data_IF_558959075346
#
_entry.id   IF_558959075346
#
_cell.length_a   1.000
_cell.length_b   1.000
_cell.length_c   1.000
_cell.angle_alpha   90.00
_cell.angle_beta   90.00
_cell.angle_gamma   90.00
#
_symmetry.space_group_name_H-M   'P 1'
#
loop_
_entity.id
_entity.type
_entity.pdbx_description
1 polymer ?
#
# COMPACT_ATOMS: atom_id res chain seq x y z
N UNK A 1 22.93 26.21 -32.28
CA UNK A 1 22.43 25.23 -31.84
C UNK A 1 22.48 25.58 -30.09
N UNK A 2 20.89 25.33 -29.68
CA UNK A 2 20.72 25.59 -28.12
C UNK A 2 20.59 24.50 -27.78
N UNK A 3 21.65 23.68 -26.51
CA UNK A 3 21.56 22.52 -26.32
C UNK A 3 20.09 22.53 -25.35
N UNK A 4 19.81 21.43 -25.45
CA UNK A 4 18.51 20.54 -24.42
C UNK A 4 18.80 20.45 -22.94
N UNK A 5 18.33 21.26 -22.35
CA UNK A 5 18.59 21.40 -20.79
C UNK A 5 17.49 20.18 -20.32
N UNK A 6 18.15 19.25 -20.12
CA UNK A 6 17.50 17.87 -19.58
C UNK A 6 17.08 18.00 -18.44
N UNK A 7 15.56 18.53 -18.41
CA UNK A 7 15.18 18.58 -16.89
C UNK A 7 14.62 17.79 -16.94
N UNK A 8 15.39 16.59 -15.48
CA UNK A 8 15.32 15.96 -14.37
C UNK A 8 14.46 16.28 -13.57
N UNK A 9 13.08 16.47 -14.08
CA UNK A 9 11.88 16.18 -12.94
C UNK A 9 12.16 15.21 -12.15
N UNK A 10 12.91 15.87 -10.71
CA UNK A 10 13.00 14.64 -9.78
C UNK A 10 11.77 14.98 -9.09
N UNK A 11 10.87 14.44 -9.66
CA UNK A 11 9.12 14.47 -8.92
C UNK A 11 9.41 14.10 -7.39
N UNK A 12 9.57 15.02 -6.61
CA UNK A 12 9.90 14.16 -5.01
C UNK A 12 8.50 13.01 -5.13
N UNK A 13 8.68 11.43 -5.63
CA UNK A 13 7.48 10.66 -4.69
C UNK A 13 7.76 11.36 -3.12
N UNK A 14 6.22 11.74 -2.62
CA UNK A 14 6.00 12.30 -1.73
C UNK A 14 6.93 11.85 -0.19
N UNK A 15 7.62 12.71 -0.05
CA UNK A 15 9.14 12.55 0.79
C UNK A 15 8.58 12.40 1.58
N UNK A 16 9.22 11.24 2.53
CA UNK A 16 8.96 10.45 4.09
C UNK A 16 8.73 12.03 4.71
N UNK A 17 8.33 11.74 5.71
CA UNK A 17 8.51 12.42 6.68
C UNK A 17 9.63 13.46 6.94
N UNK A 18 9.76 14.36 6.76
CA UNK A 18 11.15 15.40 6.65
C UNK A 18 12.21 15.40 5.60
N UNK A 19 11.80 15.05 4.18
CA UNK A 19 12.37 14.91 2.89
C UNK A 19 13.05 13.91 3.50
N UNK A 20 13.17 12.93 3.36
CA UNK A 20 14.33 11.63 3.18
C UNK A 20 13.32 10.80 2.43
N UNK A 21 14.37 10.00 1.54
CA UNK A 21 13.41 8.97 0.64
C UNK A 21 12.66 8.38 1.38
N UNK A 22 11.87 7.33 0.72
CA UNK A 22 11.11 6.42 1.43
C UNK A 22 12.05 5.25 1.44
N UNK A 23 11.48 4.53 2.99
CA UNK A 23 11.89 3.37 3.01
C UNK A 23 11.35 2.54 1.85
N UNK A 24 12.09 0.67 1.57
CA UNK A 24 11.61 -0.25 0.98
C UNK A 24 9.67 -0.12 1.19
N UNK A 25 9.66 -0.26 2.37
CA UNK A 25 8.16 -0.47 3.12
C UNK A 25 7.16 0.54 2.52
N UNK A 26 7.88 2.01 2.99
CA UNK A 26 6.64 2.92 2.56
C UNK A 26 6.59 3.07 0.87
N UNK A 27 7.70 2.55 0.26
CA UNK A 27 7.52 2.61 -1.12
C UNK A 27 6.55 1.08 -1.50
N UNK A 28 6.50 0.51 -1.02
CA UNK A 28 5.84 -0.80 -0.87
C UNK A 28 4.45 -0.31 -0.39
N UNK A 29 4.36 0.41 0.52
CA UNK A 29 2.64 0.99 1.09
C UNK A 29 2.09 2.10 0.17
N UNK A 30 2.81 2.72 -0.43
CA UNK A 30 2.08 3.36 -1.43
C UNK A 30 1.86 3.11 -2.66
N UNK A 31 2.27 2.02 -3.09
CA UNK A 31 2.06 1.92 -4.56
C UNK A 31 1.10 0.51 -4.70
N UNK A 32 1.39 -0.01 -3.59
CA UNK A 32 0.58 -1.31 -2.99
C UNK A 32 -0.91 -1.06 -2.76
N UNK A 33 -1.18 0.10 -1.35
CA UNK A 33 -2.54 0.47 -1.15
C UNK A 33 -2.73 1.94 -0.97
N UNK A 34 -1.91 2.84 -1.86
CA UNK A 34 -2.12 4.48 -1.90
C UNK A 34 -1.42 5.22 -0.77
N UNK A 35 -0.80 4.16 0.55
CA UNK A 35 -0.73 4.76 1.85
C UNK A 35 -0.05 6.17 1.93
N UNK A 36 0.19 6.82 0.63
CA UNK A 36 0.73 8.30 1.48
C UNK A 36 0.75 8.82 2.53
N UNK A 37 1.25 9.47 2.96
CA UNK A 37 0.87 10.11 4.46
C UNK A 37 -0.37 11.37 4.20
N UNK A 38 -1.07 10.92 5.33
CA UNK A 38 -2.58 11.82 4.41
C UNK A 38 -3.33 11.78 3.67
N UNK A 39 -3.66 10.31 3.00
CA UNK A 39 -4.00 9.32 2.32
C UNK A 39 -5.60 9.26 3.13
N UNK A 40 -6.71 9.68 2.49
CA UNK A 40 -7.99 9.54 3.43
C UNK A 40 -8.40 8.14 2.73
N UNK A 41 -9.03 7.48 3.89
CA UNK A 41 -9.55 5.65 3.17
C UNK A 41 -11.35 6.64 2.36
N UNK A 42 -11.40 6.28 1.54
CA UNK A 42 -12.79 6.21 0.71
C UNK A 42 -13.49 5.54 0.42
N UNK A 43 -13.52 4.12 1.18
CA UNK A 43 -14.02 3.22 1.34
C UNK A 43 -15.05 3.21 2.23
N UNK A 44 -16.56 2.79 2.27
CA UNK A 44 -17.71 2.27 2.65
C UNK A 44 -17.34 3.10 4.15
N UNK A 45 -18.06 4.44 4.24
CA UNK A 45 -18.31 5.03 5.58
C UNK A 45 -17.52 4.91 6.71
N UNK A 46 -16.53 4.98 6.22
CA UNK A 46 -15.38 4.45 7.32
C UNK A 46 -14.53 6.09 7.34
N UNK A 47 -14.89 6.67 8.50
CA UNK A 47 -13.74 7.85 9.00
C UNK A 47 -12.96 8.82 8.21
N UNK A 48 -13.78 10.10 7.74
CA UNK A 48 -13.06 11.10 6.58
C UNK A 48 -11.45 11.35 7.44
N UNK A 49 -10.64 11.09 8.33
CA UNK A 49 -9.83 10.92 8.90
C UNK A 49 -8.67 10.09 7.94
N UNK A 50 -7.28 11.26 8.30
CA UNK A 50 -6.38 10.49 7.07
C UNK A 50 -5.24 9.43 7.90
N UNK A 51 -4.63 8.80 7.14
CA UNK A 51 -3.90 7.75 7.36
C UNK A 51 -2.47 8.84 8.17
N UNK A 52 -2.48 8.57 9.45
CA UNK A 52 -0.99 8.92 10.17
C UNK A 52 0.07 8.01 10.03
N UNK A 53 1.35 8.51 9.30
CA UNK A 53 2.26 7.47 9.40
C UNK A 53 2.77 7.33 11.06
N UNK A 54 2.67 6.23 11.53
CA UNK A 54 3.46 5.94 12.63
C UNK A 54 4.53 5.47 12.89
N UNK A 55 5.46 4.61 12.37
CA UNK A 55 6.70 4.10 11.90
C UNK A 55 6.95 4.17 10.06
N UNK A 56 8.62 3.94 9.86
CA UNK A 56 8.78 3.78 8.84
C UNK A 56 9.18 2.84 8.32
N UNK A 57 9.73 1.82 9.38
CA UNK A 57 10.21 0.19 9.24
C UNK A 57 9.97 -0.28 10.30
N UNK A 58 8.72 -1.61 10.35
CA UNK A 58 7.90 -1.25 9.48
C UNK A 58 7.28 -0.23 9.34
N UNK A 59 6.89 0.15 7.96
CA UNK A 59 5.86 1.74 7.70
C UNK A 59 4.77 0.80 8.39
N UNK A 60 4.13 1.68 8.88
CA UNK A 60 2.66 1.62 9.74
C UNK A 60 2.14 2.70 9.78
N UNK A 61 1.01 2.44 9.06
CA UNK A 61 -0.14 3.30 9.20
C UNK A 61 -1.44 3.09 9.89
N UNK A 62 -1.99 4.61 10.20
CA UNK A 62 -3.19 4.71 11.24
C UNK A 62 -4.51 5.13 10.89
N UNK A 63 -5.98 5.21 10.78
CA UNK A 63 -6.83 5.55 10.57
C UNK A 63 -7.75 5.60 11.78
N UNK A 64 -7.78 6.52 12.48
CA UNK A 64 -9.00 6.54 13.76
C UNK A 64 -10.13 7.25 13.76
N UNK A 65 -11.26 6.52 13.52
CA UNK A 65 -12.55 7.88 13.88
C UNK A 65 -13.39 6.70 14.12
N UNK A 66 -15.03 7.08 14.20
CA UNK A 66 -16.11 6.72 14.63
C UNK A 66 -16.13 5.23 13.47
N UNK A 67 -17.10 4.46 14.24
CA UNK A 67 -17.21 2.94 13.37
C UNK A 67 -18.45 3.20 12.45
N UNK A 68 -19.02 2.62 11.25
CA UNK A 68 -20.51 2.86 10.27
C UNK A 68 -21.72 3.24 11.70
N UNK A 69 -21.59 3.01 12.49
CA UNK A 69 -22.75 3.08 13.62
C UNK A 69 -22.82 4.54 14.44
N UNK A 70 -21.42 4.74 14.64
CA UNK A 70 -20.96 5.91 14.98
C UNK A 70 -20.93 5.80 16.90
N UNK A 71 -20.96 4.71 17.78
CA UNK A 71 -21.14 4.12 18.54
C UNK A 71 -19.52 3.75 19.12
N UNK A 72 -18.24 3.33 18.45
CA UNK A 72 -17.39 3.48 18.83
C UNK A 72 -16.38 3.02 18.06
N UNK A 73 -15.02 3.66 18.41
CA UNK A 73 -14.00 4.21 17.93
C UNK A 73 -13.53 3.05 17.29
N UNK A 74 -13.46 3.04 15.78
CA UNK A 74 -12.80 2.09 14.70
C UNK A 74 -11.19 2.60 14.46
N UNK A 75 -10.39 1.55 14.10
CA UNK A 75 -9.11 2.23 14.14
C UNK A 75 -8.49 0.98 12.80
N UNK A 76 -8.38 1.22 11.48
CA UNK A 76 -8.11 0.85 10.56
C UNK A 76 -6.27 1.19 10.58
N UNK A 77 -5.55 -0.31 10.75
CA UNK A 77 -4.11 -0.25 10.69
C UNK A 77 -3.09 -0.99 9.70
N UNK A 78 -2.27 -0.16 8.34
CA UNK A 78 -1.91 -1.03 7.97
C UNK A 78 -0.34 -1.23 8.07
N UNK A 79 0.41 -2.11 7.87
CA UNK A 79 1.60 -2.72 8.34
C UNK A 79 2.29 -3.28 7.09
N UNK A 80 3.29 -2.51 6.70
CA UNK A 80 4.34 -3.27 5.67
C UNK A 80 5.62 -3.58 5.84
N UNK A 81 5.88 -4.75 6.50
CA UNK A 81 7.26 -5.24 6.64
C UNK A 81 8.23 -6.06 5.33
N UNK A 82 9.29 -5.60 5.41
CA UNK A 82 10.49 -5.96 4.53
C UNK A 82 10.61 -7.65 5.21
N UNK A 83 10.65 -8.47 4.37
CA UNK A 83 10.80 -10.16 4.42
C UNK A 83 12.20 -10.32 4.23
N UNK A 84 12.54 -10.05 2.21
CA UNK A 84 13.40 -10.09 1.60
C UNK A 84 13.49 -8.75 0.48
N UNK A 85 14.75 -8.37 -0.42
CA UNK A 85 15.13 -7.67 -0.74
C UNK A 85 13.77 -7.58 -1.52
N UNK A 86 12.71 -8.27 -2.26
CA UNK A 86 11.63 -8.33 -3.07
C UNK A 86 10.28 -8.77 -2.44
N UNK A 87 10.78 -9.65 -0.95
CA UNK A 87 9.52 -9.86 -0.53
C UNK A 87 8.84 -9.35 0.60
N UNK A 88 7.95 -8.78 0.55
CA UNK A 88 6.85 -8.04 1.80
C UNK A 88 6.06 -8.64 2.75
N UNK A 89 5.70 -8.42 3.32
CA UNK A 89 4.11 -8.54 4.15
C UNK A 89 3.42 -7.55 4.44
N UNK A 90 2.22 -7.35 3.64
CA UNK A 90 1.48 -6.12 3.91
C UNK A 90 0.42 -7.26 4.84
N UNK A 91 -0.02 -6.38 5.99
CA UNK A 91 -1.26 -6.52 6.84
C UNK A 91 -1.98 -5.40 7.26
N UNK A 92 -3.55 -6.05 6.88
CA UNK A 92 -4.81 -4.91 7.11
C UNK A 92 -4.94 -5.47 8.55
N UNK A 93 -5.47 -4.50 9.41
CA UNK A 93 -6.40 -4.60 10.78
C UNK A 93 -7.53 -3.68 11.43
N UNK A 94 -8.25 -4.03 11.36
CA UNK A 94 -9.20 -3.51 11.99
C UNK A 94 -9.30 -3.44 13.29
N UNK A 95 -9.45 -2.59 14.49
CA UNK A 95 -9.23 -2.34 16.03
C UNK A 95 -10.80 -1.90 16.08
N UNK A 96 -11.79 -2.25 17.22
CA UNK A 96 -12.93 -1.58 17.64
C UNK A 96 -12.12 -1.05 19.33
N UNK A 97 -12.43 0.32 19.22
CA UNK A 97 -11.94 0.54 20.93
C UNK A 97 -10.80 -0.24 21.48
N UNK A 98 -10.13 -0.43 20.51
CA UNK A 98 -8.92 -1.13 20.83
C UNK A 98 -8.36 -2.55 20.47
N UNK A 99 -9.61 -3.36 20.26
CA UNK A 99 -9.66 -4.59 20.54
C UNK A 99 -10.14 -4.86 18.83
N UNK A 100 -8.75 -5.83 18.27
CA UNK A 100 -8.96 -6.11 16.91
C UNK A 100 -9.48 -7.28 16.63
N UNK A 101 -10.55 -6.70 15.71
CA UNK A 101 -11.61 -8.40 15.18
C UNK A 101 -11.28 -8.32 13.70
N UNK A 102 -10.67 -8.00 12.80
CA UNK A 102 -10.16 -8.32 11.20
C UNK A 102 -9.08 -8.42 11.26
N UNK A 103 -8.48 -9.22 10.55
CA UNK A 103 -7.03 -9.23 10.18
C UNK A 103 -6.72 -10.24 8.89
N UNK A 104 -6.13 -8.96 7.75
CA UNK A 104 -5.80 -10.43 6.87
C UNK A 104 -4.27 -9.30 6.39
N UNK A 105 -3.68 -11.01 5.82
CA UNK A 105 -2.38 -10.60 5.82
C UNK A 105 -1.61 -11.56 4.54
N UNK A 106 -0.63 -11.01 4.36
CA UNK A 106 -0.51 -10.67 2.54
C UNK A 106 1.07 -10.96 2.36
N UNK A 107 1.77 -12.02 2.04
CA UNK A 107 2.70 -12.31 1.86
C UNK A 107 2.81 -11.84 0.23
N UNK A 108 3.89 -10.95 -0.61
CA UNK A 108 3.85 -10.68 -1.42
C UNK A 108 5.38 -10.93 -2.68
N UNK A 109 5.40 -11.07 -3.20
CA UNK A 109 7.00 -11.40 -3.81
C UNK A 109 7.10 -10.57 -5.06
N UNK A 110 7.06 -9.22 -5.01
CA UNK A 110 7.11 -8.48 -6.13
C UNK A 110 8.35 -8.89 -7.45
N UNK A 111 8.94 -9.61 -7.19
CA UNK A 111 10.15 -9.87 -8.11
C UNK A 111 9.81 -9.80 -9.79
N UNK A 112 8.58 -10.25 -9.92
CA UNK A 112 8.14 -10.50 -11.28
C UNK A 112 7.33 -9.01 -11.80
N UNK A 113 6.70 -8.56 -11.07
CA UNK A 113 5.72 -7.26 -10.96
C UNK A 113 6.01 -6.84 -11.83
N UNK A 114 5.64 -6.10 -13.01
CA UNK A 114 5.72 -5.05 -14.00
C UNK A 114 5.21 -4.13 -14.43
N UNK A 115 3.96 -4.26 -13.99
CA UNK A 115 2.60 -3.00 -14.14
C UNK A 115 1.68 -2.98 -13.01
N UNK A 116 0.67 -1.78 -12.39
CA UNK A 116 -0.07 -2.11 -12.02
C UNK A 116 -1.50 -1.73 -12.82
N UNK A 117 -2.53 -2.68 -12.72
CA UNK A 117 -3.71 -2.48 -12.92
C UNK A 117 -4.74 -1.99 -11.82
N UNK A 118 -6.02 -1.24 -12.40
CA UNK A 118 -6.81 -0.62 -11.30
C UNK A 118 -8.54 -0.75 -11.89
N UNK A 119 -8.77 -1.69 -11.24
CA UNK A 119 -10.33 -2.32 -11.09
C UNK A 119 -11.17 -1.16 -10.46
N UNK A 120 -11.99 -0.68 -11.50
CA UNK A 120 -12.97 0.61 -11.49
C UNK A 120 -14.60 0.04 -11.00
N UNK A 121 -15.16 0.49 -10.08
CA UNK A 121 -14.59 1.54 -9.09
C UNK A 121 -14.84 0.89 -7.61
N UNK A 122 -13.99 1.47 -6.63
CA UNK A 122 -12.48 1.39 -6.04
C UNK A 122 -12.26 0.26 -5.14
N UNK A 123 -11.59 -0.62 -5.23
CA UNK A 123 -11.72 -1.62 -4.50
C UNK A 123 -9.86 -2.29 -4.64
N UNK A 124 -9.52 -2.78 -5.56
CA UNK A 124 -8.20 -3.27 -5.48
C UNK A 124 -7.44 -2.83 -6.46
N UNK A 125 -6.12 -2.89 -6.68
CA UNK A 125 -5.45 -2.87 -7.86
C UNK A 125 -4.67 -4.15 -8.26
N UNK A 126 -4.26 -4.39 -9.55
CA UNK A 126 -4.32 -6.08 -10.14
C UNK A 126 -2.29 -5.65 -9.85
N UNK A 127 -1.26 -6.60 -9.36
CA UNK A 127 -0.02 -6.57 -9.75
C UNK A 127 0.66 -7.16 -10.77
N UNK A 128 0.79 -7.03 -12.07
CA UNK A 128 0.83 -8.42 -13.22
C UNK A 128 2.16 -8.73 -12.63
N UNK A 129 2.01 -9.99 -12.44
CA UNK A 129 3.00 -10.66 -12.61
C UNK A 129 3.66 -11.16 -10.68
N UNK A 130 2.69 -10.88 -10.04
CA UNK A 130 2.80 -10.90 -8.31
C UNK A 130 2.18 -12.60 -8.24
N UNK A 131 3.30 -12.84 -7.13
CA UNK A 131 2.96 -14.15 -6.49
C UNK A 131 2.54 -13.78 -5.11
N UNK A 132 1.58 -13.94 -4.51
CA UNK A 132 1.35 -13.86 -3.59
C UNK A 132 1.01 -14.69 -2.28
N UNK A 133 0.46 -15.02 -1.24
CA UNK A 133 -0.28 -15.63 -0.33
C UNK A 133 -0.62 -15.15 0.73
N UNK A 134 -2.04 -15.45 0.93
CA UNK A 134 -2.72 -14.39 2.02
C UNK A 134 -3.35 -15.44 3.14
N UNK A 135 -3.20 -14.66 4.58
CA UNK A 135 -3.98 -15.23 5.72
C UNK A 135 -5.06 -14.22 6.36
N UNK A 136 -5.79 -14.89 7.19
CA UNK A 136 -6.67 -13.83 7.37
C UNK A 136 -7.36 -14.19 9.08
N UNK A 137 -8.18 -13.83 10.00
CA UNK A 137 -8.56 -14.59 10.77
C UNK A 137 -10.49 -14.59 10.52
N UNK A 138 -10.69 -14.26 9.05
CA UNK A 138 -12.28 -14.64 8.80
C UNK A 138 -12.28 -15.15 7.57
N UNK A 139 -13.16 -15.93 7.75
CA UNK A 139 -13.52 -17.04 6.28
C UNK A 139 -13.91 -16.34 5.65
N UNK A 140 -13.09 -16.86 4.04
CA UNK A 140 -13.73 -16.37 2.89
C UNK A 140 -12.99 -15.40 2.37
N UNK A 141 -12.31 -14.56 3.88
CA UNK A 141 -11.68 -13.00 2.88
C UNK A 141 -9.60 -13.42 2.14
N UNK A 142 -9.57 -14.95 2.22
CA UNK A 142 -8.20 -14.93 1.33
C UNK A 142 -8.86 -16.29 0.61
N UNK A 143 -9.43 -15.91 -0.58
CA UNK A 143 -9.40 -16.90 -1.86
C UNK A 143 -8.17 -16.32 -3.32
N UNK A 144 -6.78 -17.22 -2.88
CA UNK A 144 -5.42 -16.61 -3.53
C UNK A 144 -6.11 -17.39 -5.41
N UNK A 145 -7.19 -18.33 -5.61
CA UNK A 145 -7.79 -19.03 -6.69
C UNK A 145 -8.32 -17.63 -7.66
N UNK A 146 -9.18 -16.96 -6.99
CA UNK A 146 -10.09 -15.74 -7.56
C UNK A 146 -9.49 -14.38 -7.78
N UNK A 147 -8.07 -14.12 -7.02
CA UNK A 147 -7.69 -12.63 -7.14
C UNK A 147 -6.36 -13.01 -7.11
N UNK A 148 -5.51 -13.61 -8.07
CA UNK A 148 -4.09 -14.06 -8.12
C UNK A 148 -3.01 -12.85 -7.94
N UNK A 149 -3.46 -11.66 -8.41
CA UNK A 149 -2.42 -10.58 -8.56
C UNK A 149 -3.59 -9.52 -7.86
N UNK A 150 -4.54 -9.81 -7.21
CA UNK A 150 -5.28 -8.67 -7.38
C UNK A 150 -5.43 -8.17 -5.19
N UNK A 151 -4.67 -6.76 -5.04
CA UNK A 151 -4.66 -6.23 -3.53
C UNK A 151 -5.29 -5.23 -3.22
N UNK A 152 -6.09 -5.18 -2.39
CA UNK A 152 -7.52 -4.40 -1.67
C UNK A 152 -7.26 -3.65 -0.27
N UNK A 153 -7.66 -2.95 0.44
CA UNK A 153 -8.03 -1.65 -0.19
C UNK A 153 -6.96 -1.02 -1.18
N UNK A 154 -7.03 -0.27 -2.06
CA UNK A 154 -6.20 1.09 -2.48
C UNK A 154 -6.58 2.16 -2.51
N UNK A 155 -6.14 3.41 -2.28
CA UNK A 155 -6.54 4.61 -1.55
C UNK A 155 -5.80 5.94 -2.48
N UNK A 156 -4.80 5.26 -3.06
CA UNK A 156 -3.83 6.08 -3.80
C UNK A 156 -4.25 6.80 -4.87
N UNK A 157 -3.77 7.64 -5.87
CA UNK A 157 -3.97 8.03 -7.23
C UNK A 157 -3.23 7.17 -7.91
N UNK A 158 -3.85 6.69 -9.28
CA UNK A 158 -3.19 5.46 -10.09
C UNK A 158 -1.70 5.92 -10.95
N UNK A 159 -1.30 7.21 -10.92
CA UNK A 159 -0.52 7.63 -11.44
C UNK A 159 0.51 7.45 -10.81
N UNK A 160 0.46 7.96 -9.43
CA UNK A 160 1.32 7.79 -8.23
C UNK A 160 1.97 6.63 -8.33
N UNK A 161 1.02 5.63 -7.87
CA UNK A 161 1.32 4.05 -7.75
C UNK A 161 2.30 3.57 -8.69
N UNK A 162 1.72 3.98 -10.45
CA UNK A 162 2.45 3.59 -11.48
C UNK A 162 4.07 3.85 -11.18
N UNK A 163 4.19 5.59 -11.03
CA UNK A 163 5.57 5.96 -11.02
C UNK A 163 6.62 5.50 -9.50
N UNK A 164 5.52 5.02 -8.43
CA UNK A 164 6.13 4.68 -7.01
C UNK A 164 7.06 3.15 -7.44
N UNK A 165 6.12 2.38 -8.70
CA UNK A 165 6.25 0.70 -8.83
C UNK A 165 7.97 0.87 -9.88
N UNK A 166 7.75 2.09 -10.78
CA UNK A 166 8.90 2.61 -11.68
C UNK A 166 10.74 2.49 -10.84
N UNK A 167 10.14 3.28 -9.50
CA UNK A 167 10.87 3.67 -8.60
C UNK A 167 11.99 2.62 -8.05
N UNK A 168 10.96 1.88 -6.81
CA UNK A 168 10.77 0.77 -6.97
C UNK A 168 11.69 -0.26 -7.56
N UNK A 169 11.10 -0.45 -8.93
CA UNK A 169 12.29 -1.24 -9.73
C UNK A 169 13.40 -0.96 -9.36
N UNK A 170 14.15 0.09 -9.83
CA UNK A 170 15.05 0.49 -10.02
C UNK A 170 16.09 0.66 -9.30
N UNK A 171 15.47 0.76 -7.89
CA UNK A 171 16.83 0.69 -6.35
C UNK A 171 16.38 -0.07 -5.53
N UNK A 172 15.09 -0.74 -5.31
CA UNK A 172 14.73 -1.80 -4.69
C UNK A 172 14.74 -3.30 -4.88
N UNK A 173 14.20 -3.48 -6.01
CA UNK A 173 13.68 -4.38 -6.24
C UNK A 173 14.53 -4.57 -8.23
N UNK A 174 15.57 -4.51 -8.54
CA UNK A 174 15.18 -5.07 -10.30
C UNK A 174 14.86 -6.06 -11.01
N UNK A 175 14.46 -5.83 -11.74
CA UNK A 175 13.87 -6.84 -12.15
C UNK A 175 15.00 -7.62 -12.99
N UNK A 176 15.19 -8.68 -12.98
CA UNK A 176 15.91 -9.60 -13.44
C UNK A 176 15.81 -9.66 -15.17
N UNK A 177 17.38 -9.59 -15.78
CA UNK A 177 17.16 -9.72 -16.95
C UNK A 177 16.71 -10.81 -17.61
#
# INVERSE_FOLDING_TARGET
MPGAIAVIATLALAGGPNGSPPTPEEMVAYFVHGLEQGAIPRYGQQTDQPFKQVSRSPAVFTSTGPNEVGDKMETLRFTVTKLSDCTYKAEQQFEEDGEPYYRLAYTLDLSAVTAIGFDNPPATISLKGLTKSCTTNTEGSCDPTREPEAIGPFFGEPRQAEQALAVFHEKLCPLKP
#
